data_IF_743638490902
#
_entry.id   IF_743638490902
#
_cell.length_a   1.000
_cell.length_b   1.000
_cell.length_c   1.000
_cell.angle_alpha   90.00
_cell.angle_beta   90.00
_cell.angle_gamma   90.00
#
_symmetry.space_group_name_H-M   'P 1'
#
loop_
_entity.id
_entity.type
_entity.pdbx_description
1 polymer ?
#
# COMPACT_ATOMS: atom_id res chain seq x y z
N UNK A 1 13.46 2.93 2.52
CA UNK A 1 13.16 4.36 2.21
C UNK A 1 13.84 5.52 2.76
N UNK A 2 13.74 5.09 3.80
CA UNK A 2 14.44 6.58 4.23
C UNK A 2 15.67 6.84 4.44
N UNK A 3 16.84 6.21 4.12
CA UNK A 3 18.05 6.40 3.85
C UNK A 3 18.66 7.88 3.11
N UNK A 4 19.14 7.70 1.65
CA UNK A 4 19.56 8.71 1.39
C UNK A 4 18.34 9.60 0.64
N UNK A 5 17.29 9.19 0.76
CA UNK A 5 15.61 9.87 0.53
C UNK A 5 15.22 10.73 1.23
N UNK A 6 15.66 10.53 2.55
CA UNK A 6 15.05 11.15 3.75
C UNK A 6 15.43 12.44 3.85
N UNK A 7 17.03 13.41 3.45
CA UNK A 7 17.45 14.71 3.73
C UNK A 7 16.74 14.85 2.35
N UNK A 8 16.14 14.77 1.42
CA UNK A 8 15.42 15.33 0.04
C UNK A 8 14.28 15.54 0.07
N UNK A 9 13.48 14.56 0.96
CA UNK A 9 11.97 14.68 1.53
C UNK A 9 12.00 15.71 2.46
N UNK A 10 12.68 15.77 3.44
CA UNK A 10 12.77 17.08 5.02
C UNK A 10 12.76 18.39 3.45
N UNK A 11 13.72 18.58 3.21
CA UNK A 11 14.19 19.87 2.12
C UNK A 11 12.51 20.25 1.26
N UNK A 12 12.08 19.28 0.55
CA UNK A 12 10.78 19.32 0.05
C UNK A 12 9.77 19.70 1.04
N UNK A 13 9.96 18.78 2.02
CA UNK A 13 8.37 19.40 3.21
C UNK A 13 8.52 20.25 4.10
N UNK A 14 9.68 21.23 3.85
CA UNK A 14 10.19 22.10 4.57
C UNK A 14 10.74 23.44 3.91
N UNK A 15 10.22 23.30 2.14
CA UNK A 15 10.60 24.46 1.37
C UNK A 15 10.16 25.76 1.63
N UNK A 16 10.24 26.64 1.73
CA UNK A 16 9.78 28.59 1.76
C UNK A 16 9.93 29.08 0.38
N UNK A 17 10.20 28.18 -0.72
CA UNK A 17 10.45 28.41 -1.86
C UNK A 17 9.98 27.58 -3.19
N UNK A 18 9.09 28.38 -4.08
CA UNK A 18 8.79 27.15 -5.28
C UNK A 18 10.21 26.24 -5.58
N UNK A 19 10.74 27.64 -6.03
CA UNK A 19 12.23 27.10 -6.57
C UNK A 19 12.80 25.97 -5.95
N UNK A 20 13.02 25.86 -4.52
CA UNK A 20 13.69 25.35 -3.45
C UNK A 20 12.81 23.42 -3.03
N UNK A 21 11.50 23.61 -3.71
CA UNK A 21 10.64 22.64 -3.49
C UNK A 21 10.42 21.79 -5.07
N UNK A 22 11.05 22.70 -5.70
CA UNK A 22 11.11 21.74 -7.65
C UNK A 22 12.14 21.27 -7.34
N UNK A 23 13.76 22.07 -7.11
CA UNK A 23 15.09 21.32 -7.08
C UNK A 23 15.09 20.23 -6.41
N UNK A 24 14.16 20.04 -4.71
CA UNK A 24 14.20 19.18 -3.97
C UNK A 24 13.35 17.54 -4.76
N UNK A 25 12.29 18.06 -6.05
CA UNK A 25 11.55 16.91 -6.59
C UNK A 25 12.60 16.48 -7.19
N UNK A 26 13.33 17.22 -8.39
CA UNK A 26 13.78 16.85 -9.43
C UNK A 26 14.93 15.77 -8.88
N UNK A 27 15.37 15.87 -7.61
CA UNK A 27 16.64 15.16 -7.01
C UNK A 27 15.79 13.52 -6.56
N UNK A 28 14.42 14.10 -5.83
CA UNK A 28 13.79 12.96 -5.75
C UNK A 28 13.42 11.87 -6.82
N UNK A 29 13.37 12.24 -7.58
CA UNK A 29 12.68 11.76 -9.02
C UNK A 29 14.26 11.00 -9.69
N UNK A 30 15.21 11.60 -9.46
CA UNK A 30 16.79 11.17 -10.00
C UNK A 30 17.00 9.86 -9.04
N UNK A 31 16.66 10.29 -7.60
CA UNK A 31 16.64 9.01 -6.85
C UNK A 31 15.81 7.69 -7.10
N UNK A 32 14.83 8.33 -6.94
CA UNK A 32 13.39 6.96 -7.27
C UNK A 32 13.82 6.57 -8.37
N UNK A 33 13.70 7.03 -9.38
CA UNK A 33 14.44 6.24 -10.93
C UNK A 33 15.09 5.37 -10.67
N UNK A 34 16.34 5.43 -10.16
CA UNK A 34 17.31 3.98 -10.03
C UNK A 34 16.80 3.41 -9.16
N UNK A 35 16.28 3.43 -8.03
CA UNK A 35 15.33 2.76 -7.02
C UNK A 35 14.12 1.96 -7.79
N UNK A 36 13.84 2.38 -8.64
CA UNK A 36 12.75 1.46 -9.51
C UNK A 36 13.26 0.67 -10.55
N UNK A 37 14.39 1.54 -11.10
CA UNK A 37 15.24 0.46 -12.24
C UNK A 37 15.84 -0.97 -11.40
N UNK A 38 16.05 -0.77 -10.35
CA UNK A 38 16.79 -1.87 -9.39
C UNK A 38 15.75 -2.62 -9.14
N UNK A 39 14.46 -2.54 -9.05
CA UNK A 39 13.87 -3.47 -8.54
C UNK A 39 13.23 -4.01 -10.17
N UNK A 40 12.62 -3.17 -10.98
CA UNK A 40 11.75 -3.56 -12.15
C UNK A 40 12.76 -4.61 -13.04
N UNK A 41 14.02 -4.55 -12.81
CA UNK A 41 15.29 -5.11 -13.69
C UNK A 41 14.91 -6.85 -13.58
N UNK A 42 15.02 -6.73 -12.22
CA UNK A 42 15.03 -8.21 -11.97
C UNK A 42 13.84 -9.70 -12.07
N UNK A 43 12.61 -8.23 -11.86
CA UNK A 43 11.39 -8.57 -12.11
C UNK A 43 10.53 -8.87 -13.75
N UNK A 44 11.22 -8.19 -14.40
CA UNK A 44 11.22 -8.10 -16.09
C UNK A 44 9.68 -7.92 -15.84
N UNK A 45 9.13 -8.79 -17.11
CA UNK A 45 8.09 -9.08 -17.62
C UNK A 45 6.65 -9.50 -16.17
N UNK A 46 7.55 -10.14 -15.20
CA UNK A 46 6.41 -10.14 -13.70
C UNK A 46 5.85 -8.60 -13.53
N UNK A 47 4.72 -8.41 -12.91
CA UNK A 47 3.97 -7.29 -12.53
C UNK A 47 4.61 -6.51 -11.22
N UNK A 48 4.88 -5.64 -10.86
CA UNK A 48 5.76 -5.28 -9.59
C UNK A 48 4.31 -3.87 -9.10
N UNK A 49 3.56 -4.16 -8.12
CA UNK A 49 3.11 -3.15 -7.50
C UNK A 49 3.80 -2.75 -6.62
N UNK A 50 3.91 -1.14 -7.04
CA UNK A 50 4.48 0.00 -6.45
C UNK A 50 3.18 1.04 -5.27
N UNK A 51 3.74 1.13 -4.02
CA UNK A 51 2.77 1.64 -3.45
C UNK A 51 3.49 3.43 -3.24
N UNK A 52 3.09 4.44 -3.36
CA UNK A 52 2.94 5.48 -3.43
C UNK A 52 3.15 5.76 -1.70
N UNK A 53 4.29 6.79 -1.38
CA UNK A 53 4.75 7.42 -0.17
C UNK A 53 3.33 6.72 0.76
N UNK A 54 3.65 6.54 2.07
CA UNK A 54 2.81 5.79 2.97
C UNK A 54 3.33 6.47 4.40
N UNK A 55 4.55 7.29 4.32
CA UNK A 55 5.20 7.30 6.12
C UNK A 55 4.64 8.33 7.12
N UNK A 56 4.29 8.65 8.02
CA UNK A 56 3.82 9.47 8.59
C UNK A 56 4.76 10.35 8.74
N UNK A 57 4.15 11.79 9.20
CA UNK A 57 5.10 12.86 8.95
C UNK A 57 6.22 12.68 10.04
N UNK A 58 6.06 12.19 11.02
CA UNK A 58 7.45 12.39 12.23
C UNK A 58 8.31 11.64 11.64
N UNK A 59 8.08 10.73 10.74
CA UNK A 59 9.53 9.86 9.99
C UNK A 59 10.02 10.67 9.34
N UNK A 60 9.44 11.88 9.19
CA UNK A 60 10.52 13.17 8.20
C UNK A 60 10.66 13.84 8.58
N UNK A 61 10.03 14.56 9.59
CA UNK A 61 10.63 15.51 10.30
C UNK A 61 10.45 15.38 12.09
N UNK A 62 11.29 15.77 12.72
CA UNK A 62 11.56 15.52 14.04
C UNK A 62 10.69 16.28 14.93
N UNK A 63 10.22 17.32 14.49
CA UNK A 63 9.60 18.11 15.27
C UNK A 63 7.93 18.18 14.70
N UNK A 64 7.30 17.16 14.24
CA UNK A 64 6.08 16.90 13.97
C UNK A 64 5.29 17.04 15.27
N UNK A 65 4.16 17.84 15.44
CA UNK A 65 3.33 17.84 16.77
C UNK A 65 2.21 17.42 16.67
N UNK A 66 2.01 16.14 15.10
CA UNK A 66 0.53 15.17 15.24
C UNK A 66 0.59 14.45 16.69
N UNK A 67 -0.58 14.48 17.02
CA UNK A 67 -0.87 13.76 18.28
C UNK A 67 -1.34 12.10 17.92
N UNK A 68 -1.40 11.91 17.21
CA UNK A 68 -1.69 10.69 16.33
C UNK A 68 -1.24 10.31 15.04
N UNK A 69 0.11 10.40 14.61
CA UNK A 69 0.80 10.23 13.42
C UNK A 69 -0.17 9.29 12.37
N UNK A 70 0.01 8.18 13.13
CA UNK A 70 -0.26 7.22 12.28
C UNK A 70 -2.21 7.47 11.74
N UNK A 71 -2.85 8.46 12.11
CA UNK A 71 -4.27 9.06 11.73
C UNK A 71 -4.04 10.24 11.17
N UNK A 72 -3.09 11.06 11.19
CA UNK A 72 -3.14 12.17 10.72
C UNK A 72 -2.41 12.25 8.94
N UNK A 73 -1.54 13.35 9.11
CA UNK A 73 -0.90 13.61 7.51
C UNK A 73 0.78 12.26 6.99
N UNK A 74 -0.52 11.22 6.88
CA UNK A 74 0.16 10.19 5.66
C UNK A 74 -0.86 9.66 4.88
N UNK A 75 0.31 8.67 3.71
CA UNK A 75 -0.35 8.98 2.48
C UNK A 75 -1.12 9.78 1.51
N UNK A 76 -2.36 9.18 1.27
CA UNK A 76 -3.43 10.03 0.32
C UNK A 76 -3.15 11.08 1.08
N UNK A 77 -3.50 11.50 2.04
CA UNK A 77 -3.49 12.95 2.80
C UNK A 77 -2.47 13.94 2.70
N UNK A 78 -1.23 13.44 3.10
CA UNK A 78 -0.50 13.97 2.84
C UNK A 78 -0.15 14.10 1.17
N UNK A 79 -0.64 13.30 -0.04
CA UNK A 79 -0.66 14.28 -0.56
C UNK A 79 -1.25 15.22 -1.63
N UNK A 80 -2.75 14.60 -0.90
CA UNK A 80 -3.64 15.79 -1.00
C UNK A 80 -3.39 17.31 -0.73
N UNK A 81 -2.38 17.40 -0.08
CA UNK A 81 -1.79 18.85 0.68
C UNK A 81 -0.69 19.04 0.21
N UNK A 82 0.07 17.94 -0.62
CA UNK A 82 1.36 18.25 -1.34
C UNK A 82 1.34 17.59 -2.54
N UNK A 83 0.27 18.18 -3.37
CA UNK A 83 0.20 17.14 -4.51
C UNK A 83 1.01 16.82 -5.61
N UNK A 84 2.45 17.42 -5.64
CA UNK A 84 3.74 17.55 -6.33
C UNK A 84 4.35 15.83 -5.48
N UNK A 85 4.02 15.32 -4.77
CA UNK A 85 4.31 13.86 -4.35
C UNK A 85 4.54 13.13 -5.02
N UNK A 86 3.26 12.63 -5.07
CA UNK A 86 2.43 11.68 -6.40
C UNK A 86 2.88 11.90 -7.38
N UNK A 87 2.43 12.82 -8.41
CA UNK A 87 3.18 13.32 -9.07
C UNK A 87 4.67 12.60 -9.32
N UNK A 88 5.94 13.49 -8.78
CA UNK A 88 7.21 13.15 -8.91
C UNK A 88 7.68 11.48 -8.88
N UNK A 89 6.50 11.18 -7.88
CA UNK A 89 7.00 9.50 -7.56
C UNK A 89 6.81 8.63 -8.85
N UNK A 90 5.63 9.27 -9.35
CA UNK A 90 4.38 8.98 -11.00
C UNK A 90 5.59 8.76 -11.93
N UNK A 91 6.67 10.53 -11.98
CA UNK A 91 7.33 10.60 -13.20
C UNK A 91 8.71 9.25 -12.54
N UNK A 92 8.94 9.31 -11.58
CA UNK A 92 10.46 8.55 -11.55
C UNK A 92 10.11 7.15 -12.29
N UNK A 93 8.99 6.49 -11.74
CA UNK A 93 7.94 5.38 -12.60
C UNK A 93 7.96 5.31 -13.54
N UNK A 94 7.73 6.39 -14.53
CA UNK A 94 7.71 6.39 -16.02
C UNK A 94 9.19 6.08 -16.45
N UNK A 95 10.17 7.46 -15.74
CA UNK A 95 11.96 7.34 -16.55
C UNK A 95 12.07 5.71 -16.11
N UNK A 96 11.64 5.44 -14.76
CA UNK A 96 12.49 4.08 -15.07
C UNK A 96 11.33 2.54 -15.87
N UNK A 97 10.80 2.74 -16.55
CA UNK A 97 9.88 1.74 -17.46
C UNK A 97 10.63 2.72 -18.56
N UNK A 98 10.70 3.98 -18.99
CA UNK A 98 11.58 4.03 -20.42
C UNK A 98 12.94 2.99 -20.14
N UNK A 99 13.81 3.63 -19.29
CA UNK A 99 15.30 3.00 -18.94
C UNK A 99 15.05 1.52 -19.31
N UNK A 100 14.17 0.98 -18.29
CA UNK A 100 14.13 -0.74 -18.91
C UNK A 100 13.88 -1.12 -20.30
N UNK A 101 13.23 -0.59 -21.36
CA UNK A 101 12.41 -0.80 -22.27
C UNK A 101 13.93 -0.67 -23.19
N UNK A 102 14.54 0.93 -22.66
CA UNK A 102 15.85 1.16 -23.16
C UNK A 102 16.86 -0.13 -23.60
N UNK A 103 16.87 -0.95 -22.32
CA UNK A 103 17.53 -1.80 -21.92
C UNK A 103 16.92 -3.28 -22.41
N UNK A 104 15.92 -3.53 -23.65
CA UNK A 104 15.39 -4.25 -23.84
C UNK A 104 14.74 -5.17 -22.83
N UNK A 105 13.95 -4.60 -21.55
CA UNK A 105 13.44 -5.77 -20.57
C UNK A 105 12.19 -4.77 -20.95
N UNK A 106 11.13 -6.17 -20.43
CA UNK A 106 9.49 -5.39 -20.32
C UNK A 106 8.84 -5.51 -18.86
N UNK A 107 8.99 -3.84 -18.75
CA UNK A 107 8.50 -3.55 -16.77
C UNK A 107 6.78 -3.96 -16.96
N UNK A 108 6.56 -4.58 -16.24
CA UNK A 108 4.55 -4.80 -16.07
C UNK A 108 4.74 -3.82 -14.43
N UNK A 109 4.17 -2.22 -14.51
CA UNK A 109 3.73 -1.63 -13.32
C UNK A 109 2.41 -1.55 -12.93
N UNK A 110 2.34 -1.57 -11.47
CA UNK A 110 1.47 -1.59 -11.24
C UNK A 110 1.15 -0.14 -9.67
N UNK A 111 0.42 0.85 -9.77
CA UNK A 111 0.77 2.21 -8.92
C UNK A 111 -0.50 1.50 -7.91
N UNK A 112 -0.27 1.79 -6.52
CA UNK A 112 -1.15 1.79 -5.91
C UNK A 112 -1.05 3.02 -4.74
N UNK A 113 -2.85 3.74 -4.76
CA UNK A 113 -2.31 4.40 -4.02
C UNK A 113 -2.68 4.31 -2.40
N UNK A 114 -2.29 4.43 -1.15
CA UNK A 114 -2.38 4.06 0.21
C UNK A 114 -3.32 5.16 0.57
N UNK A 115 -4.02 4.66 1.96
CA UNK A 115 -4.65 5.17 3.19
C UNK A 115 -6.23 5.58 2.63
N UNK A 116 -6.72 5.08 1.46
CA UNK A 116 -7.73 6.24 0.94
C UNK A 116 -8.83 5.45 2.06
N UNK A 117 -9.71 6.90 2.43
CA UNK A 117 -10.85 6.58 3.07
C UNK A 117 -11.87 6.88 2.73
N UNK A 118 -11.83 7.75 1.24
CA UNK A 118 -12.83 8.93 1.00
C UNK A 118 -13.21 8.77 -0.53
N UNK A 119 -14.04 8.17 -1.39
CA UNK A 119 -13.84 8.48 -2.71
C UNK A 119 -13.34 9.30 -3.52
N UNK A 120 -13.70 10.87 -2.96
CA UNK A 120 -12.95 11.95 -3.90
C UNK A 120 -11.52 11.61 -3.34
N UNK A 121 -10.47 11.32 -2.41
CA UNK A 121 -9.14 11.26 -2.31
C UNK A 121 -8.63 10.16 -3.35
N UNK A 122 -9.57 9.55 -3.46
CA UNK A 122 -8.91 8.74 -4.94
C UNK A 122 -9.15 9.04 -5.75
N UNK A 123 -9.99 9.67 -6.60
CA UNK A 123 -10.46 10.37 -7.77
C UNK A 123 -9.36 11.39 -8.08
N UNK A 124 -9.18 12.01 -6.98
CA UNK A 124 -8.12 13.15 -7.05
C UNK A 124 -6.83 12.56 -7.41
N UNK A 125 -6.17 11.88 -6.70
CA UNK A 125 -5.04 11.42 -7.14
C UNK A 125 -4.43 10.26 -7.80
N UNK A 126 -6.00 9.62 -8.24
CA UNK A 126 -5.81 8.81 -9.61
C UNK A 126 -6.05 10.13 -10.81
N UNK A 127 -6.67 11.23 -10.96
CA UNK A 127 -6.78 12.00 -11.37
C UNK A 127 -4.85 12.61 -12.31
N UNK A 128 -4.40 13.02 -10.96
CA UNK A 128 -2.64 13.28 -11.55
C UNK A 128 -2.06 12.17 -11.62
N UNK A 129 -2.51 11.24 -11.68
CA UNK A 129 -1.07 10.01 -11.78
C UNK A 129 -1.94 9.87 -13.19
N UNK A 130 -2.93 9.61 -13.91
CA UNK A 130 -3.58 9.56 -14.95
C UNK A 130 -2.82 10.28 -15.87
N UNK A 131 -2.78 11.63 -15.36
CA UNK A 131 -2.35 13.19 -16.35
C UNK A 131 -0.44 12.81 -16.26
N UNK A 132 0.08 11.98 -15.56
CA UNK A 132 1.28 11.79 -15.50
C UNK A 132 1.85 10.52 -16.84
N UNK A 133 0.90 9.56 -16.57
CA UNK A 133 0.75 8.37 -17.34
C UNK A 133 0.64 8.61 -18.34
N UNK A 134 -0.01 9.72 -19.16
CA UNK A 134 -0.31 9.87 -20.55
C UNK A 134 0.64 9.64 -21.34
N UNK A 135 1.90 10.13 -21.10
CA UNK A 135 3.22 9.93 -21.82
C UNK A 135 3.67 8.73 -21.39
N UNK A 136 3.15 7.56 -20.70
CA UNK A 136 4.31 6.59 -20.23
C UNK A 136 4.38 5.82 -21.80
N UNK A 137 5.67 4.76 -21.84
CA UNK A 137 5.99 4.01 -22.86
C UNK A 137 5.34 2.79 -22.90
N UNK A 138 4.39 2.47 -21.43
CA UNK A 138 3.58 0.81 -21.65
C UNK A 138 2.47 1.45 -20.66
N UNK A 139 1.90 0.17 -20.37
CA UNK A 139 0.70 0.47 -20.13
C UNK A 139 0.94 0.35 -18.13
N UNK A 140 0.30 0.83 -17.63
CA UNK A 140 0.58 0.87 -16.11
C UNK A 140 -1.42 0.61 -15.63
N UNK A 141 -1.04 0.12 -14.62
CA UNK A 141 -2.32 -0.17 -13.77
C UNK A 141 -2.74 0.56 -12.63
N UNK A 142 -3.69 1.28 -12.62
CA UNK A 142 -4.12 1.90 -10.64
C UNK A 142 -4.44 1.07 -10.35
N UNK A 143 -4.22 1.33 -8.80
CA UNK A 143 -4.87 0.31 -7.89
C UNK A 143 -5.03 1.51 -6.42
N UNK A 144 -5.50 0.51 -5.16
CA UNK A 144 -5.39 1.33 -4.39
C UNK A 144 -5.88 0.28 -3.29
N UNK A 145 -4.84 1.17 -1.68
CA UNK A 145 -4.79 0.02 -0.85
C UNK A 145 -6.16 -0.15 -0.21
N UNK A 146 -6.95 -1.15 0.63
CA UNK A 146 -8.19 -0.97 1.64
C UNK A 146 -7.63 -1.14 2.58
N UNK A 147 -7.88 -0.26 3.13
CA UNK A 147 -6.50 -0.21 4.84
C UNK A 147 -7.17 0.35 6.14
N UNK A 148 -8.10 0.99 6.07
CA UNK A 148 -9.26 1.58 6.60
C UNK A 148 -10.63 0.69 6.88
N UNK A 149 -11.06 0.77 7.95
CA UNK A 149 -12.94 0.62 7.87
C UNK A 149 -13.50 0.77 6.99
N UNK A 150 -13.60 2.61 6.84
CA UNK A 150 -14.44 2.98 6.43
C UNK A 150 -14.35 2.79 4.65
N UNK A 151 -13.13 2.45 4.03
CA UNK A 151 -12.76 1.95 2.55
C UNK A 151 -12.93 0.77 2.52
N UNK A 152 -12.83 -0.12 3.31
CA UNK A 152 -13.59 -1.68 3.00
C UNK A 152 -14.76 -1.52 3.57
N UNK A 153 -16.26 -0.41 3.98
CA UNK A 153 -16.99 0.18 3.79
C UNK A 153 -17.49 0.50 2.62
N UNK A 154 -16.62 1.10 1.92
CA UNK A 154 -17.59 1.24 0.83
C UNK A 154 -16.34 1.11 -0.76
N UNK A 155 -16.29 -0.41 -0.42
CA UNK A 155 -15.06 -0.61 -1.45
C UNK A 155 -15.93 -0.73 -2.88
N UNK A 156 -17.16 -0.99 -2.52
CA UNK A 156 -18.13 -0.81 -4.20
C UNK A 156 -18.05 0.65 -4.75
N UNK A 157 -17.90 1.35 -4.39
CA UNK A 157 -17.80 2.80 -4.71
C UNK A 157 -15.92 3.05 -5.03
N UNK A 158 -15.25 2.01 -4.57
CA UNK A 158 -13.78 2.77 -5.52
C UNK A 158 -13.59 1.38 -6.39
N UNK A 159 -13.84 0.29 -6.27
CA UNK A 159 -13.67 -0.66 -7.60
C UNK A 159 -13.51 -0.43 -8.58
N UNK A 160 -14.85 0.85 -9.28
CA UNK A 160 -15.32 1.28 -10.77
C UNK A 160 -13.63 2.11 -11.01
N UNK A 161 -13.23 2.96 -10.44
CA UNK A 161 -11.95 3.63 -10.26
C UNK A 161 -10.68 3.05 -10.61
N UNK A 162 -10.35 2.02 -10.02
CA UNK A 162 -8.76 0.67 -10.14
C UNK A 162 -9.40 -0.14 -10.81
N UNK A 163 -8.20 -0.48 -11.35
CA UNK A 163 -7.64 -2.48 -12.30
C UNK A 163 -7.53 -2.86 -10.64
N UNK A 164 -6.94 -2.72 -9.21
CA UNK A 164 -6.72 -3.69 -8.59
C UNK A 164 -6.96 -2.94 -7.53
N UNK A 165 -7.30 -3.85 -6.45
CA UNK A 165 -7.29 -3.76 -4.70
C UNK A 165 -6.43 -4.52 -4.19
N UNK A 166 -5.67 -3.93 -2.91
CA UNK A 166 -4.83 -4.72 -1.82
C UNK A 166 -5.20 -4.51 -0.79
N UNK A 167 -5.48 -5.29 0.10
CA UNK A 167 -5.94 -5.24 1.49
C UNK A 167 -4.38 -5.11 2.40
N UNK A 168 -4.57 -4.33 2.59
CA UNK A 168 -3.22 -3.78 3.87
C UNK A 168 -3.98 -4.07 5.34
N UNK A 169 -3.54 -5.01 5.97
CA UNK A 169 -4.16 -5.89 6.79
C UNK A 169 -3.69 -4.95 8.01
N UNK A 170 -2.48 -4.60 8.44
CA UNK A 170 -1.74 -3.94 8.90
C UNK A 170 -2.53 -2.85 9.84
N UNK A 171 -2.47 -1.97 9.04
CA UNK A 171 -3.39 -0.64 9.47
C UNK A 171 -5.04 -1.20 9.47
N UNK A 172 -5.76 -1.94 8.58
CA UNK A 172 -7.02 -2.20 8.74
C UNK A 172 -7.00 -2.86 10.00
N UNK A 173 -6.35 -3.94 10.97
CA UNK A 173 -6.26 -4.24 11.88
C UNK A 173 -6.22 -2.98 13.31
N UNK A 174 -5.16 -2.40 13.17
CA UNK A 174 -5.01 -0.98 13.89
C UNK A 174 -6.08 -0.58 13.81
N UNK A 175 -6.99 0.27 12.87
CA UNK A 175 -8.27 0.73 13.06
C UNK A 175 -9.32 -0.01 13.42
N UNK A 176 -9.43 -1.22 13.31
CA UNK A 176 -10.52 -1.77 13.45
C UNK A 176 -10.46 -2.10 15.23
N UNK A 177 -9.27 -2.17 15.41
CA UNK A 177 -9.72 -2.84 16.77
C UNK A 177 -9.14 -1.21 17.84
N UNK A 178 -9.21 -0.28 17.03
CA UNK A 178 -8.79 0.98 17.86
C UNK A 178 -7.07 0.91 18.88
N UNK A 179 -6.16 -0.05 18.17
CA UNK A 179 -5.10 -0.27 19.00
C UNK A 179 -3.42 0.33 18.02
N UNK A 180 -2.97 1.16 18.47
CA UNK A 180 -1.88 1.54 18.11
C UNK A 180 -1.21 0.17 18.22
N UNK A 181 -0.18 -0.69 17.38
CA UNK A 181 0.30 -1.88 16.98
C UNK A 181 1.44 -1.51 17.86
N UNK A 182 2.48 -0.74 17.62
CA UNK A 182 3.56 -0.05 18.21
C UNK A 182 3.21 0.32 20.49
N UNK A 183 2.50 0.79 20.64
CA UNK A 183 1.62 0.83 21.84
C UNK A 183 1.09 -0.17 22.71
N UNK A 184 0.70 -1.19 22.12
CA UNK A 184 -0.13 -2.43 22.18
C UNK A 184 0.46 -3.60 22.62
N UNK A 185 1.78 -4.13 21.46
CA UNK A 185 1.81 -5.43 21.33
C UNK A 185 3.02 -5.26 22.18
N UNK A 186 3.67 -5.08 22.60
CA UNK A 186 4.24 -5.24 23.80
C UNK A 186 3.74 -5.16 25.57
N UNK A 187 2.44 -4.44 25.27
CA UNK A 187 2.09 -4.37 26.86
C UNK A 187 0.38 -5.06 26.81
N UNK A 188 -0.16 -4.27 26.43
CA UNK A 188 -2.00 -4.76 26.02
C UNK A 188 -1.92 -6.08 25.70
N UNK A 189 -1.56 -6.45 24.33
CA UNK A 189 -1.68 -7.81 23.82
C UNK A 189 -1.47 -9.05 24.64
N UNK A 190 -0.14 -8.84 25.22
CA UNK A 190 0.64 -9.58 26.14
C UNK A 190 -0.45 -10.50 27.25
N UNK A 191 -0.85 -9.37 28.08
CA UNK A 191 -1.97 -9.48 29.18
C UNK A 191 -3.06 -9.79 28.86
N UNK A 192 -3.68 -9.39 27.98
CA UNK A 192 -5.26 -9.79 26.88
C UNK A 192 -4.76 -11.42 26.74
N UNK A 193 -3.54 -11.88 26.21
CA UNK A 193 -2.92 -13.07 25.72
C UNK A 193 -3.12 -14.26 27.39
N UNK A 194 -2.25 -13.69 28.24
CA UNK A 194 -2.01 -14.38 29.39
C UNK A 194 -3.28 -14.08 30.56
N UNK A 195 -4.42 -13.41 30.23
CA UNK A 195 -5.96 -13.13 30.64
C UNK A 195 -6.75 -14.17 29.84
N UNK A 196 -6.31 -15.04 29.05
CA UNK A 196 -7.04 -15.88 28.10
C UNK A 196 -8.39 -14.56 27.41
N UNK A 197 -8.02 -13.20 26.81
CA UNK A 197 -9.15 -13.21 26.33
C UNK A 197 -8.84 -12.72 24.89
N UNK A 198 -7.69 -12.73 24.44
CA UNK A 198 -6.93 -13.01 23.02
C UNK A 198 -6.49 -14.36 22.87
N UNK A 199 -6.48 -15.29 22.07
CA UNK A 199 -5.74 -16.62 21.88
C UNK A 199 -4.00 -16.54 21.36
N UNK A 200 -4.09 -15.34 20.21
CA UNK A 200 -3.04 -14.98 19.77
C UNK A 200 -3.37 -13.00 19.40
N UNK A 201 -2.14 -12.46 18.99
CA UNK A 201 -2.15 -11.26 18.77
C UNK A 201 -2.70 -10.99 17.28
N UNK A 202 -3.98 -9.79 16.82
CA UNK A 202 -4.92 -10.14 16.18
C UNK A 202 -3.75 -9.10 14.80
N UNK A 203 -2.74 -8.89 15.52
CA UNK A 203 -1.44 -8.39 13.97
C UNK A 203 -0.49 -9.29 13.75
N UNK A 204 -0.18 -10.83 14.35
CA UNK A 204 0.17 -11.96 13.74
C UNK A 204 -0.79 -13.06 13.54
N UNK A 205 -2.05 -12.65 13.69
CA UNK A 205 -3.08 -14.00 12.86
C UNK A 205 -4.11 -12.87 13.09
N UNK A 206 -4.52 -13.08 11.40
CA UNK A 206 -5.73 -12.11 11.40
C UNK A 206 -7.07 -12.29 11.36
N UNK A 207 -7.77 -11.24 12.95
CA UNK A 207 -8.94 -11.66 13.25
C UNK A 207 -10.26 -12.03 12.24
N UNK A 208 -10.52 -13.23 11.62
CA UNK A 208 -11.44 -13.87 11.09
C UNK A 208 -12.86 -13.11 11.72
N UNK A 209 -13.40 -12.85 12.76
CA UNK A 209 -14.58 -12.31 12.99
C UNK A 209 -15.32 -10.68 12.89
N UNK A 210 -13.74 -10.24 13.07
CA UNK A 210 -13.85 -8.57 12.86
C UNK A 210 -13.27 -7.83 11.53
N UNK A 211 -11.81 -8.33 11.03
CA UNK A 211 -10.89 -7.72 10.00
C UNK A 211 -11.35 -8.64 9.14
N UNK A 212 -11.63 -9.64 9.38
CA UNK A 212 -11.83 -10.67 8.14
C UNK A 212 -13.06 -10.49 7.55
N UNK A 213 -14.27 -10.22 8.49
CA UNK A 213 -15.64 -9.73 7.83
C UNK A 213 -15.42 -8.70 7.52
N UNK A 214 -14.59 -7.68 7.12
CA UNK A 214 -14.82 -6.19 6.81
C UNK A 214 -13.86 -6.65 5.61
N UNK A 215 -13.12 -7.40 5.20
CA UNK A 215 -12.38 -8.18 4.20
C UNK A 215 -13.15 -8.92 3.03
N UNK A 216 -13.87 -9.76 3.61
CA UNK A 216 -15.02 -10.68 3.08
C UNK A 216 -15.84 -9.90 2.49
N UNK A 217 -17.01 -8.80 3.04
CA UNK A 217 -17.99 -7.85 2.68
C UNK A 217 -16.87 -6.79 1.40
N UNK A 218 -15.88 -6.10 2.07
CA UNK A 218 -15.06 -5.54 0.57
C UNK A 218 -14.89 -6.44 -0.58
N UNK A 219 -14.95 -7.92 -0.46
CA UNK A 219 -14.44 -8.45 -1.40
C UNK A 219 -15.82 -8.44 -2.33
N UNK A 220 -16.43 -9.21 -1.53
CA UNK A 220 -18.09 -9.43 -2.25
C UNK A 220 -18.81 -8.04 -2.99
N UNK A 221 -18.48 -6.98 -1.81
CA UNK A 221 -19.20 -5.63 -3.42
C UNK A 221 -18.65 -4.86 -4.41
N UNK A 222 -17.07 -4.83 -3.76
CA UNK A 222 -16.29 -4.95 -5.26
C UNK A 222 -16.64 -5.93 -6.55
N UNK A 223 -16.72 -6.89 -6.17
CA UNK A 223 -16.45 -7.75 -7.48
C UNK A 223 -18.11 -7.80 -8.14
N UNK A 224 -19.08 -7.58 -7.35
CA UNK A 224 -20.27 -7.20 -7.30
C UNK A 224 -20.88 -6.04 -8.78
N UNK A 225 -19.70 -4.97 -8.77
CA UNK A 225 -19.71 -4.02 -9.32
C UNK A 225 -18.68 -3.90 -10.57
N UNK A 226 -17.57 -4.84 -9.95
CA UNK A 226 -16.26 -5.03 -10.69
C UNK A 226 -15.75 -6.50 -11.04
N UNK A 227 -16.58 -7.57 -11.55
CA UNK A 227 -16.42 -9.00 -11.49
C UNK A 227 -14.87 -9.10 -11.91
N UNK A 228 -14.17 -7.88 -12.46
CA UNK A 228 -13.02 -8.52 -13.06
C UNK A 228 -11.87 -8.11 -12.17
N UNK A 229 -12.43 -7.44 -11.30
CA UNK A 229 -11.25 -6.90 -10.12
C UNK A 229 -10.48 -7.97 -9.95
N UNK A 230 -8.56 -7.35 -9.69
CA UNK A 230 -7.92 -7.90 -8.99
C UNK A 230 -7.66 -7.91 -8.03
N UNK A 231 -7.63 -8.58 -7.00
CA UNK A 231 -8.37 -8.62 -5.26
C UNK A 231 -6.83 -8.99 -4.86
N UNK A 232 -6.02 -8.70 -4.29
CA UNK A 232 -5.04 -8.85 -2.95
C UNK A 232 -4.81 -8.88 -1.72
N UNK A 233 -3.77 -9.15 -1.19
CA UNK A 233 -3.31 -9.24 0.28
C UNK A 233 -1.83 -8.78 0.51
N UNK A 234 -1.79 -7.39 1.15
CA UNK A 234 -0.26 -7.24 1.37
C UNK A 234 -0.38 -6.89 3.21
N UNK A 235 0.57 -6.98 3.81
CA UNK A 235 0.88 -7.00 5.37
C UNK A 235 1.34 -8.48 5.93
N UNK A 236 1.40 -8.18 7.46
CA UNK A 236 2.08 -9.54 8.06
C UNK A 236 1.42 -10.67 8.25
N UNK A 237 0.07 -10.90 7.41
CA UNK A 237 -1.10 -11.78 7.78
C UNK A 237 -0.81 -12.48 6.70
N UNK A 238 0.19 -11.74 5.29
CA UNK A 238 0.16 -12.70 4.26
C UNK A 238 1.07 -13.97 4.51
N UNK A 239 1.81 -13.86 5.90
CA UNK A 239 3.05 -14.78 5.92
C UNK A 239 2.64 -16.18 6.85
N UNK A 240 0.99 -15.72 7.44
CA UNK A 240 0.51 -16.41 8.36
C UNK A 240 -0.24 -17.82 8.29
N UNK A 241 -0.01 -19.24 8.22
CA UNK A 241 -0.76 -20.03 7.41
C UNK A 241 -2.31 -20.40 7.37
N UNK A 242 -2.31 -19.52 8.77
CA UNK A 242 -4.47 -19.28 9.35
C UNK A 242 -5.10 -18.37 8.23
N UNK A 243 -4.40 -17.17 8.59
CA UNK A 243 -5.02 -16.27 7.67
C UNK A 243 -4.63 -16.55 6.44
N UNK A 244 -4.02 -17.02 5.34
CA UNK A 244 -3.54 -17.03 4.03
C UNK A 244 -4.52 -18.18 4.19
N UNK A 245 -5.39 -19.13 4.85
CA UNK A 245 -6.21 -19.86 4.33
C UNK A 245 -7.37 -19.78 4.51
N UNK A 246 -8.15 -18.58 5.14
CA UNK A 246 -9.17 -17.79 5.27
C UNK A 246 -9.41 -16.98 4.12
N UNK A 247 -7.99 -16.10 4.04
CA UNK A 247 -7.89 -15.57 2.46
C UNK A 247 -7.94 -16.19 1.11
N UNK A 248 -7.47 -17.24 1.06
CA UNK A 248 -7.51 -17.83 -0.03
C UNK A 248 -8.84 -18.05 -0.56
N UNK A 249 -9.82 -18.78 0.81
CA UNK A 249 -11.35 -19.19 0.75
C UNK A 249 -11.89 -17.84 0.61
N UNK A 250 -11.60 -16.62 0.82
CA UNK A 250 -12.15 -15.31 0.87
C UNK A 250 -11.76 -15.19 -0.59
N UNK A 251 -11.63 -15.74 -1.51
CA UNK A 251 -11.11 -15.19 -2.94
C UNK A 251 -10.27 -14.24 -3.54
N UNK A 252 -9.20 -14.13 -2.61
CA UNK A 252 -8.04 -13.12 -3.13
C UNK A 252 -7.64 -13.36 -4.35
N UNK A 253 -7.05 -12.94 -5.14
CA UNK A 253 -6.16 -13.11 -6.22
C UNK A 253 -4.38 -13.46 -6.17
N UNK A 254 -4.17 -13.14 -5.16
CA UNK A 254 -2.62 -13.05 -4.56
C UNK A 254 -2.88 -12.88 -2.94
N UNK A 255 -1.51 -13.30 -2.80
CA UNK A 255 -1.30 -12.80 -1.50
C UNK A 255 0.36 -12.45 -1.58
N UNK A 256 0.79 -11.39 -0.87
CA UNK A 256 2.43 -10.40 -0.73
C UNK A 256 2.50 -10.64 0.55
N UNK A 257 3.87 -11.27 0.95
CA UNK A 257 4.66 -10.90 2.22
C UNK A 257 5.85 -11.38 1.99
N UNK A 258 6.92 -11.01 3.39
CA UNK A 258 8.11 -11.21 3.63
C UNK A 258 8.69 -12.37 2.56
N UNK A 259 9.82 -11.94 2.34
CA UNK A 259 10.84 -12.98 1.34
C UNK A 259 10.88 -14.03 2.05
N UNK A 260 11.36 -14.07 3.24
CA UNK A 260 11.09 -15.69 4.59
C UNK A 260 10.22 -16.08 4.30
N UNK A 261 8.81 -15.58 3.96
CA UNK A 261 7.76 -16.48 4.25
C UNK A 261 6.89 -17.05 2.70
N UNK A 262 7.79 -16.77 2.08
CA UNK A 262 7.05 -17.48 0.62
C UNK A 262 7.51 -18.57 0.44
N UNK A 263 7.87 -19.50 0.79
CA UNK A 263 7.72 -20.90 1.14
C UNK A 263 6.47 -20.85 1.55
N UNK A 264 6.16 -21.01 2.62
CA UNK A 264 4.95 -21.31 3.62
C UNK A 264 3.66 -20.77 3.15
N UNK A 265 4.02 -19.71 2.26
CA UNK A 265 2.51 -18.90 1.97
C UNK A 265 2.49 -19.80 0.49
N UNK A 266 3.40 -19.85 -0.48
CA UNK A 266 3.17 -21.16 -1.64
C UNK A 266 2.76 -22.12 -0.93
N UNK A 267 3.11 -22.79 -0.20
CA UNK A 267 2.84 -24.19 0.46
C UNK A 267 1.29 -24.40 0.69
N UNK A 268 0.71 -22.95 1.18
CA UNK A 268 -0.88 -23.09 2.32
C UNK A 268 -1.41 -22.77 1.00
N UNK A 269 -1.29 -21.73 0.17
CA UNK A 269 -2.33 -21.35 -0.88
C UNK A 269 -2.15 -22.88 -1.91
N UNK A 270 -1.29 -23.76 -2.83
CA UNK A 270 -1.46 -24.81 -3.18
C UNK A 270 -2.14 -25.40 -1.98
N UNK A 271 -2.41 -25.91 -0.65
CA UNK A 271 -2.48 -26.85 0.09
C UNK A 271 -4.55 -26.46 0.00
N UNK A 272 -4.73 -24.83 -0.41
CA UNK A 272 -6.38 -24.82 -0.06
C UNK A 272 -6.74 -25.08 -2.06
N UNK A 273 -6.52 -24.67 -2.55
CA UNK A 273 -6.77 -24.81 -3.87
C UNK A 273 -6.49 -26.20 -4.47
N UNK A 274 -6.40 -27.08 -3.73
CA UNK A 274 -6.68 -28.82 -3.77
C UNK A 274 -7.73 -29.13 -3.11
N UNK A 275 -8.07 -28.43 -2.26
CA UNK A 275 -9.36 -28.68 -1.84
C UNK A 275 -11.21 -28.27 -2.96
#
# INVERSE_FOLDING_TARGET
>A
FLGERLPVIRKFLTAESHETQNDALKELIAIQTQDFVNVLEPMDSKPVTIRLLDAPLHEFLEDSHEQNPMLGLRGVRLALVTENLYRAQTRALISAAQKRLEASGNPVIEIMVPLVSIKGELETTLRWIREEIMEAPNDIRLGTMIETPRAALIAEELAPLVDFMSFGTNDLTQMTYGFSRDDVEASVIKQYIKMDILQESPFAQLDASGVGKLVQEAINSSRAVNPKIKIGICGEHGGDPTSIRFLVNSGVNYVSCSPPRIPIARLVSAQESLK
#
